data_IF_934957706202
#
_entry.id   IF_934957706202
#
_cell.length_a   1.000
_cell.length_b   1.000
_cell.length_c   1.000
_cell.angle_alpha   90.00
_cell.angle_beta   90.00
_cell.angle_gamma   90.00
#
_symmetry.space_group_name_H-M   'P 1'
#
loop_
_entity.id
_entity.type
_entity.pdbx_description
1 polymer ?
#
# COMPACT_ATOMS: atom_id res chain seq x y z
N UNK A 1 10.58 15.50 -6.55
CA UNK A 1 10.50 15.81 -4.93
C UNK A 1 10.94 14.74 -4.54
N UNK A 2 11.47 14.37 -3.15
CA UNK A 2 11.79 13.43 -2.54
C UNK A 2 11.00 13.53 -1.48
N UNK A 3 10.59 12.11 -0.61
CA UNK A 3 10.17 11.72 0.46
C UNK A 3 10.79 12.04 1.65
N UNK A 4 10.69 13.01 2.42
CA UNK A 4 11.03 13.16 3.25
C UNK A 4 10.49 12.94 4.83
N UNK A 5 8.93 12.37 4.78
CA UNK A 5 8.55 11.69 5.90
C UNK A 5 7.62 10.08 5.32
N UNK A 6 8.00 9.16 5.84
CA UNK A 6 7.51 8.18 5.56
C UNK A 6 6.84 7.83 6.87
N UNK A 7 5.69 7.27 6.90
CA UNK A 7 4.59 6.71 7.68
C UNK A 7 4.79 5.27 7.90
N UNK A 8 4.81 4.06 8.20
CA UNK A 8 4.69 2.73 8.70
C UNK A 8 3.78 2.33 9.41
N UNK A 9 2.86 1.75 9.04
CA UNK A 9 1.72 0.95 9.94
C UNK A 9 2.10 -0.32 10.54
N UNK A 10 2.23 -0.10 11.23
CA UNK A 10 2.31 -1.35 12.82
C UNK A 10 1.18 -1.83 13.27
N UNK A 11 1.65 -3.28 13.61
CA UNK A 11 0.25 -3.85 14.12
C UNK A 11 0.77 -5.46 14.85
N UNK A 12 -0.22 -6.23 14.97
CA UNK A 12 0.36 -7.22 15.75
C UNK A 12 0.71 -8.59 14.52
N UNK A 13 0.58 -8.09 13.59
CA UNK A 13 1.01 -9.29 12.36
C UNK A 13 1.72 -9.82 12.12
N UNK A 14 2.01 -11.41 11.85
CA UNK A 14 3.66 -12.31 12.11
C UNK A 14 4.25 -11.45 10.73
N UNK A 15 3.45 -10.37 9.72
CA UNK A 15 4.44 -9.29 8.57
C UNK A 15 4.65 -8.33 9.02
N UNK A 16 4.37 -7.55 10.31
CA UNK A 16 4.82 -6.42 10.46
C UNK A 16 6.34 -6.35 10.43
N UNK A 17 7.15 -7.41 11.08
CA UNK A 17 8.48 -7.44 11.20
C UNK A 17 9.22 -6.78 9.40
N UNK A 18 8.91 -7.89 8.74
CA UNK A 18 9.28 -7.59 7.58
C UNK A 18 9.00 -6.20 6.50
N UNK A 19 7.44 -5.50 6.97
CA UNK A 19 7.21 -4.45 6.92
C UNK A 19 8.04 -3.33 7.41
N UNK A 20 8.22 -3.21 8.73
CA UNK A 20 9.38 -2.56 9.03
C UNK A 20 10.91 -2.28 8.55
N UNK A 21 11.44 -3.62 8.20
CA UNK A 21 12.63 -3.51 7.62
C UNK A 21 12.82 -3.06 6.28
N UNK A 22 11.99 -3.08 5.65
CA UNK A 22 11.14 -2.30 4.10
C UNK A 22 11.21 -0.83 4.42
N UNK A 23 10.71 -0.67 5.46
CA UNK A 23 10.51 0.63 5.61
C UNK A 23 11.61 1.42 5.77
N UNK A 24 12.34 0.92 6.86
CA UNK A 24 13.80 1.56 7.37
C UNK A 24 14.88 1.35 5.98
N UNK A 25 14.61 0.69 4.85
CA UNK A 25 15.62 0.64 3.97
C UNK A 25 15.02 1.39 2.51
N UNK A 26 13.64 2.00 2.49
CA UNK A 26 12.97 3.28 1.88
C UNK A 26 13.46 3.99 2.57
N UNK A 27 13.43 4.29 3.75
CA UNK A 27 14.19 5.49 4.52
C UNK A 27 15.15 6.26 4.61
N UNK A 28 16.36 4.75 4.47
CA UNK A 28 17.51 5.29 4.00
C UNK A 28 18.01 5.67 2.64
N UNK A 29 17.15 5.25 1.59
CA UNK A 29 17.44 5.37 -0.03
C UNK A 29 17.08 7.23 -0.63
N UNK A 30 15.73 7.93 0.31
CA UNK A 30 15.33 8.59 0.53
C UNK A 30 15.96 9.18 1.17
N UNK A 31 16.83 9.16 2.09
CA UNK A 31 17.24 9.99 3.55
C UNK A 31 16.18 11.07 4.04
N UNK A 32 15.17 9.91 4.36
CA UNK A 32 13.71 10.10 5.24
C UNK A 32 13.33 10.32 6.44
N UNK A 33 12.90 10.96 7.30
CA UNK A 33 12.48 10.49 8.25
C UNK A 33 11.29 9.39 8.86
N UNK A 34 11.32 8.35 9.61
CA UNK A 34 10.40 7.34 9.69
C UNK A 34 9.62 7.54 10.68
N UNK A 35 8.27 7.31 10.90
CA UNK A 35 7.33 7.08 11.75
C UNK A 35 6.83 6.09 11.76
N UNK A 36 6.97 5.46 12.86
CA UNK A 36 6.16 4.49 12.95
C UNK A 36 4.76 4.31 13.48
N UNK A 37 3.21 4.17 12.98
CA UNK A 37 2.11 3.92 13.99
C UNK A 37 1.85 2.50 13.67
N UNK A 38 1.45 2.98 15.44
CA UNK A 38 1.25 1.20 15.86
C UNK A 38 -0.51 1.54 16.06
N UNK A 39 -1.49 0.92 15.08
CA UNK A 39 -2.65 0.83 15.36
C UNK A 39 -3.81 -0.27 14.60
N UNK A 40 -4.26 -1.04 15.55
CA UNK A 40 -5.16 -2.30 15.64
C UNK A 40 -6.67 -1.67 16.08
N UNK A 41 -7.29 -2.65 15.18
CA UNK A 41 -8.81 -2.11 15.76
C UNK A 41 -9.23 -3.64 16.71
N UNK A 42 -8.89 -2.67 18.22
CA UNK A 42 -9.94 -3.28 19.10
C UNK A 42 -11.44 -4.11 19.39
N UNK A 43 -12.29 -3.23 18.52
CA UNK A 43 -13.60 -3.36 18.51
C UNK A 43 -13.98 -4.68 17.70
N UNK A 44 -12.79 -5.37 16.81
CA UNK A 44 -13.24 -6.65 15.90
C UNK A 44 -13.26 -7.52 16.61
N UNK A 45 -12.79 -7.50 18.20
CA UNK A 45 -12.41 -8.22 19.64
C UNK A 45 -13.73 -9.13 20.04
N UNK A 46 -14.34 -7.92 20.69
CA UNK A 46 -15.45 -7.56 21.27
C UNK A 46 -16.54 -8.91 21.17
N UNK A 47 -16.76 -9.81 21.95
CA UNK A 47 -18.00 -10.89 22.05
C UNK A 47 -19.05 -10.00 22.74
N UNK A 48 -20.19 -9.64 22.00
CA UNK A 48 -21.23 -8.77 21.93
C UNK A 48 -22.05 -9.38 23.14
N UNK A 49 -22.16 -10.45 24.14
CA UNK A 49 -22.51 -11.30 24.64
C UNK A 49 -21.88 -11.77 25.64
N UNK A 50 -21.58 -11.46 26.95
CA UNK A 50 -21.01 -12.75 27.87
C UNK A 50 -20.94 -12.21 29.15
N UNK A 51 -21.69 -12.78 29.99
CA UNK A 51 -21.60 -12.55 31.79
C UNK A 51 -20.16 -13.24 32.05
N UNK A 52 -18.85 -12.85 32.92
CA UNK A 52 -18.04 -12.96 33.15
C UNK A 52 -17.02 -11.90 32.54
N UNK A 53 -17.21 -10.44 32.40
CA UNK A 53 -17.00 -9.73 31.65
C UNK A 53 -15.63 -8.79 31.94
N UNK A 54 -15.26 -8.39 33.42
CA UNK A 54 -14.01 -8.03 34.11
C UNK A 54 -12.76 -8.82 34.23
N UNK A 55 -12.64 -9.84 34.27
CA UNK A 55 -11.42 -10.68 34.02
C UNK A 55 -10.84 -10.81 32.30
N UNK A 56 -12.38 -11.32 31.63
CA UNK A 56 -11.71 -10.91 30.48
C UNK A 56 -11.13 -9.41 29.76
N UNK A 57 -12.17 -8.33 30.32
CA UNK A 57 -11.71 -7.29 29.44
C UNK A 57 -9.74 -7.18 29.86
N UNK A 58 -9.89 -7.23 31.62
CA UNK A 58 -8.39 -6.71 32.33
C UNK A 58 -7.39 -8.01 31.32
N UNK A 59 -7.95 -9.39 30.65
CA UNK A 59 -6.45 -10.05 30.69
C UNK A 59 -6.23 -9.61 29.00
N UNK A 60 -7.26 -8.97 28.17
CA UNK A 60 -7.02 -8.37 26.93
C UNK A 60 -6.44 -7.10 27.06
N UNK A 61 -6.51 -5.81 27.86
CA UNK A 61 -6.04 -5.15 28.09
C UNK A 61 -4.30 -5.11 28.42
N UNK A 62 -4.19 -6.06 29.40
CA UNK A 62 -3.00 -6.53 29.64
C UNK A 62 -2.20 -7.07 28.36
N UNK A 63 -2.85 -7.77 27.63
CA UNK A 63 -2.51 -8.50 26.05
C UNK A 63 -2.05 -7.45 25.09
N UNK A 64 -3.07 -6.32 24.95
CA UNK A 64 -2.68 -5.30 24.01
C UNK A 64 -1.47 -4.06 24.30
N UNK A 65 -1.36 -4.24 25.79
CA UNK A 65 -0.64 -3.22 26.37
C UNK A 65 1.02 -3.91 26.57
N UNK A 66 1.27 -5.48 26.04
CA UNK A 66 2.23 -6.38 26.09
C UNK A 66 2.49 -6.52 24.57
N UNK A 67 1.59 -6.32 23.93
CA UNK A 67 1.71 -6.26 22.18
C UNK A 67 2.31 -4.87 21.86
N UNK A 68 1.77 -3.64 22.67
CA UNK A 68 2.04 -2.22 21.98
C UNK A 68 3.24 -2.31 22.59
N UNK A 69 3.90 -2.72 24.00
CA UNK A 69 5.08 -2.79 24.21
C UNK A 69 6.52 -3.28 23.05
N UNK A 70 5.75 -4.40 23.13
CA UNK A 70 7.01 -5.42 22.17
C UNK A 70 7.16 -4.69 20.59
N UNK A 71 6.02 -4.30 19.93
CA UNK A 71 6.00 -3.17 19.23
C UNK A 71 6.82 -2.25 18.80
N UNK A 72 6.53 -1.17 19.87
CA UNK A 72 7.77 -0.67 20.14
C UNK A 72 9.23 -0.66 20.52
N UNK A 73 9.19 -1.63 21.13
CA UNK A 73 10.55 -2.33 21.26
C UNK A 73 11.27 -2.78 19.75
N UNK A 74 10.42 -3.69 19.21
CA UNK A 74 10.89 -4.28 18.22
C UNK A 74 11.39 -3.05 16.97
N UNK A 75 10.29 -2.15 16.94
CA UNK A 75 10.58 -0.80 15.86
C UNK A 75 11.60 0.09 16.29
N UNK A 76 11.78 0.32 17.87
CA UNK A 76 12.67 1.22 17.90
C UNK A 76 14.64 0.38 17.72
N UNK A 77 14.23 -0.38 17.81
CA UNK A 77 15.58 -1.48 18.03
C UNK A 77 16.33 -1.90 16.20
N UNK A 78 14.86 -1.71 15.96
CA UNK A 78 15.26 -2.00 14.24
C UNK A 78 15.87 -0.74 13.83
N UNK A 79 15.74 0.48 13.97
CA UNK A 79 15.75 1.99 14.25
C UNK A 79 17.59 2.07 14.26
N UNK A 80 17.63 1.55 15.75
CA UNK A 80 19.04 1.50 16.21
C UNK A 80 19.84 1.03 15.29
N UNK A 81 19.83 -0.67 14.56
CA UNK A 81 20.15 -1.78 14.39
C UNK A 81 20.51 -0.82 12.80
N UNK A 82 19.66 -0.04 12.39
CA UNK A 82 19.67 0.45 11.12
C UNK A 82 20.78 1.85 10.95
N UNK A 83 20.85 2.20 12.22
CA UNK A 83 21.38 3.63 12.55
C UNK A 83 20.65 4.59 12.26
N UNK A 84 19.61 4.71 12.36
CA UNK A 84 18.71 5.62 12.18
C UNK A 84 17.75 5.98 13.16
N UNK A 85 17.40 7.25 13.66
CA UNK A 85 16.50 7.92 14.51
C UNK A 85 15.31 7.66 13.76
N UNK A 86 14.12 6.90 14.71
CA UNK A 86 12.80 7.07 14.28
C UNK A 86 11.98 7.21 15.11
N UNK A 87 10.67 7.64 14.60
CA UNK A 87 9.73 8.06 15.62
C UNK A 87 8.60 7.26 15.88
N UNK A 88 8.25 6.61 17.30
CA UNK A 88 6.85 5.73 17.45
C UNK A 88 5.80 6.50 17.81
N UNK A 89 4.72 6.28 17.14
CA UNK A 89 2.91 6.88 17.88
C UNK A 89 2.45 5.93 17.42
N UNK A 90 1.36 5.54 19.07
CA UNK A 90 0.42 4.87 19.13
C UNK A 90 -0.56 5.86 19.81
N UNK A 91 -1.43 6.31 18.45
CA UNK A 91 -2.54 7.11 19.16
C UNK A 91 -3.75 6.29 19.69
N UNK A 92 -4.61 6.87 20.67
CA UNK A 92 -5.89 6.52 20.98
C UNK A 92 -7.16 6.81 20.07
N UNK A 93 -7.96 5.59 20.34
CA UNK A 93 -9.25 6.10 19.94
C UNK A 93 -9.51 4.75 18.45
N UNK A 94 -10.18 5.43 17.49
CA UNK A 94 -10.53 4.86 16.62
C UNK A 94 -9.18 4.47 15.60
N UNK A 95 -9.03 3.30 15.21
CA UNK A 95 -8.10 2.80 14.33
C UNK A 95 -7.71 3.65 12.74
N UNK A 96 -8.65 3.42 12.36
CA UNK A 96 -9.14 4.02 10.93
C UNK A 96 -8.63 5.62 10.70
N UNK A 97 -9.68 5.94 11.89
CA UNK A 97 -9.76 7.73 12.15
C UNK A 97 -8.13 8.13 12.53
N UNK A 98 -7.32 7.39 13.32
CA UNK A 98 -6.22 7.37 14.09
C UNK A 98 -5.02 7.66 12.34
N UNK A 99 -5.26 6.78 11.91
CA UNK A 99 -4.55 6.72 10.52
C UNK A 99 -4.55 7.43 9.68
N UNK A 100 -5.96 7.66 9.13
CA UNK A 100 -5.52 8.82 8.25
C UNK A 100 -5.37 10.67 9.28
N UNK A 101 -5.87 10.69 10.23
CA UNK A 101 -4.68 11.86 10.57
C UNK A 101 -3.31 12.00 10.21
N UNK A 102 -2.73 10.70 11.26
CA UNK A 102 -1.37 10.94 10.51
C UNK A 102 -1.44 10.54 9.56
N UNK A 103 -1.26 9.93 9.00
CA UNK A 103 -0.85 9.48 7.76
C UNK A 103 -1.29 11.15 6.33
N UNK A 104 -1.50 12.00 6.69
CA UNK A 104 -2.00 13.52 6.42
C UNK A 104 -0.55 14.20 6.81
N UNK A 105 0.28 14.06 7.08
CA UNK A 105 1.33 14.33 7.46
C UNK A 105 2.61 13.72 7.18
N UNK A 106 2.34 12.61 6.60
CA UNK A 106 3.33 12.15 5.67
C UNK A 106 3.43 12.29 4.04
N UNK A 107 4.73 11.97 3.54
CA UNK A 107 4.88 12.41 1.99
C UNK A 107 3.97 10.91 1.09
N UNK A 108 4.41 9.57 2.11
CA UNK A 108 4.61 8.11 1.64
C UNK A 108 4.03 7.28 2.96
N UNK A 109 2.71 6.68 2.71
CA UNK A 109 2.58 5.46 3.19
C UNK A 109 3.36 4.26 3.06
N UNK A 110 3.23 3.54 4.31
CA UNK A 110 4.22 2.11 3.81
C UNK A 110 2.91 0.96 4.61
N UNK A 111 1.20 -0.09 4.11
CA UNK A 111 0.89 -0.49 4.62
C UNK A 111 1.14 -2.02 4.58
N UNK A 112 0.86 -2.98 5.27
CA UNK A 112 0.62 -4.15 4.71
C UNK A 112 -0.91 -4.63 4.26
N UNK A 113 -0.71 -5.26 3.54
CA UNK A 113 -1.70 -6.46 2.89
C UNK A 113 -2.63 -7.12 3.58
N UNK A 114 -3.81 -7.84 3.71
CA UNK A 114 -4.98 -8.24 5.00
C UNK A 114 -4.19 -9.27 4.60
N UNK A 115 -3.84 -10.01 5.53
CA UNK A 115 -3.62 -11.88 5.52
C UNK A 115 -4.67 -12.28 6.28
N UNK A 116 -6.08 -12.96 5.79
CA UNK A 116 -7.18 -13.31 6.22
C UNK A 116 -6.99 -14.91 7.10
N UNK A 117 -5.34 -15.36 6.91
CA UNK A 117 -5.24 -16.38 7.64
C UNK A 117 -4.22 -16.10 9.04
N UNK A 118 -4.10 -14.64 9.33
CA UNK A 118 -3.47 -13.96 10.33
C UNK A 118 -4.21 -13.55 11.04
N UNK A 119 -4.38 -14.41 11.94
CA UNK A 119 -5.69 -14.36 13.47
C UNK A 119 -5.76 -12.83 14.56
N UNK A 120 -3.75 -12.55 14.36
CA UNK A 120 -3.76 -12.01 14.99
C UNK A 120 -3.29 -10.30 14.76
N UNK A 121 -3.33 -10.21 13.25
CA UNK A 121 -3.60 -8.64 12.81
C UNK A 121 -4.60 -7.77 13.36
N UNK A 122 -5.66 -8.37 13.95
CA UNK A 122 -6.81 -7.30 14.42
C UNK A 122 -7.00 -5.63 13.51
N UNK A 123 -6.83 -6.06 12.32
CA UNK A 123 -6.89 -5.25 11.49
C UNK A 123 -8.42 -5.09 10.31
N UNK A 124 -9.37 -4.03 10.53
CA UNK A 124 -10.87 -3.53 9.58
C UNK A 124 -9.84 -4.38 8.59
N UNK A 125 -11.03 -5.30 7.75
CA UNK A 125 -11.22 -6.10 6.10
C UNK A 125 -10.46 -4.53 5.42
N UNK A 126 -11.09 -3.62 5.20
CA UNK A 126 -11.09 -1.95 4.33
C UNK A 126 -9.59 -1.45 4.71
N UNK A 127 -9.17 -1.70 5.96
CA UNK A 127 -8.38 -0.93 7.10
C UNK A 127 -7.65 0.37 5.60
N UNK A 128 -6.96 -0.69 4.84
CA UNK A 128 -5.82 -0.04 3.63
C UNK A 128 -6.61 0.63 2.63
N UNK A 129 -7.94 0.25 1.99
CA UNK A 129 -8.71 1.13 1.57
C UNK A 129 -9.18 2.60 1.69
N UNK A 130 -9.39 2.43 2.96
CA UNK A 130 -9.90 4.01 4.22
C UNK A 130 -9.26 4.45 4.01
N UNK A 131 -7.73 4.16 4.60
CA UNK A 131 -6.68 4.87 4.75
C UNK A 131 -6.09 5.45 3.37
N UNK A 132 -6.14 4.82 1.97
CA UNK A 132 -5.64 5.81 1.08
C UNK A 132 -6.44 6.49 0.72
N UNK A 133 -7.72 6.52 0.56
CA UNK A 133 -9.38 6.81 0.06
C UNK A 133 -9.04 8.21 0.73
N UNK A 134 -8.76 8.25 2.55
CA UNK A 134 -9.37 9.41 2.89
C UNK A 134 -7.79 10.03 3.59
N UNK A 135 -6.71 9.70 3.44
CA UNK A 135 -5.67 10.47 3.55
C UNK A 135 -5.23 11.40 2.63
N UNK A 136 -5.17 11.22 1.23
CA UNK A 136 -5.36 11.99 0.39
C UNK A 136 -3.57 12.00 0.11
N UNK A 137 -3.04 10.45 0.70
CA UNK A 137 -1.52 10.37 0.75
C UNK A 137 -1.48 9.33 -0.23
N UNK A 138 -0.50 8.56 -1.40
CA UNK A 138 0.04 7.13 -1.63
C UNK A 138 0.48 6.45 -0.82
N UNK A 139 -0.15 4.94 -0.76
CA UNK A 139 0.97 4.56 -0.09
C UNK A 139 1.14 3.61 -0.99
N UNK A 140 2.28 2.42 -0.42
CA UNK A 140 3.03 1.40 -0.78
C UNK A 140 2.35 0.48 0.24
N UNK A 141 1.48 -0.50 -0.85
CA UNK A 141 1.20 -2.03 0.10
C UNK A 141 1.54 -2.83 -0.26
N UNK A 142 2.06 -3.72 0.80
CA UNK A 142 3.11 -4.61 0.65
C UNK A 142 2.36 -6.53 0.63
N UNK A 143 3.00 -6.82 -0.07
CA UNK A 143 1.89 -8.80 -0.06
C UNK A 143 2.57 -9.03 1.03
N UNK A 144 1.85 -9.91 1.88
CA UNK A 144 1.86 -11.02 2.76
C UNK A 144 2.75 -12.08 2.37
N UNK A 145 2.43 -12.56 1.25
CA UNK A 145 2.53 -14.05 0.76
C UNK A 145 3.97 -14.04 0.34
N UNK A 146 4.48 -12.94 0.66
CA UNK A 146 5.97 -12.73 -0.42
C UNK A 146 6.88 -11.78 0.27
N UNK A 147 8.15 -12.46 0.24
CA UNK A 147 9.35 -11.49 0.83
C UNK A 147 9.77 -10.50 -0.05
N UNK A 148 9.46 -9.16 -0.09
CA UNK A 148 10.44 -8.30 -1.35
C UNK A 148 11.48 -8.10 -1.16
N UNK A 149 12.28 -8.86 -2.38
CA UNK A 149 13.85 -8.64 -2.36
C UNK A 149 14.53 -7.82 -3.30
N UNK A 150 13.12 -7.22 -4.60
CA UNK A 150 14.04 -5.94 -4.76
C UNK A 150 12.84 -4.88 -4.89
N UNK A 151 12.87 -3.85 -5.02
CA UNK A 151 11.85 -2.70 -5.17
C UNK A 151 12.12 -1.46 -6.07
N UNK A 152 10.86 -1.42 -6.89
CA UNK A 152 11.29 -0.15 -7.85
C UNK A 152 12.48 -0.38 -8.70
N UNK A 153 12.86 -1.39 -8.91
CA UNK A 153 13.88 -1.64 -10.15
C UNK A 153 13.46 -1.59 -11.31
N UNK A 154 12.00 -2.55 -11.37
CA UNK A 154 11.17 -3.38 -12.88
C UNK A 154 9.73 -2.85 -11.96
N UNK A 155 9.07 -1.27 -12.94
CA UNK A 155 7.93 -0.86 -12.14
C UNK A 155 6.94 -1.18 -13.70
N UNK A 156 5.66 -1.94 -13.20
CA UNK A 156 4.41 -1.25 -14.64
C UNK A 156 3.54 -0.29 -13.55
N UNK A 157 3.24 0.79 -14.26
CA UNK A 157 2.48 1.77 -14.33
C UNK A 157 1.13 1.49 -14.76
N UNK A 158 -0.07 0.76 -14.29
CA UNK A 158 -1.18 1.35 -14.99
C UNK A 158 -2.33 2.37 -14.88
N UNK A 159 -1.46 2.73 -16.59
CA UNK A 159 -2.48 3.86 -17.25
C UNK A 159 -4.40 3.58 -17.57
N UNK A 160 -5.03 4.22 -17.27
CA UNK A 160 -6.28 4.03 -17.52
C UNK A 160 -7.01 5.71 -18.27
N UNK A 161 -5.91 6.70 -18.22
CA UNK A 161 -6.67 7.87 -18.02
C UNK A 161 -6.85 8.60 -17.64
N UNK A 162 -7.48 8.55 -16.58
CA UNK A 162 -8.46 8.94 -15.01
C UNK A 162 -7.26 9.83 -14.48
N UNK A 163 -8.00 10.65 -13.63
CA UNK A 163 -7.37 10.94 -12.15
C UNK A 163 -6.43 10.62 -11.53
N UNK A 164 -6.57 9.56 -11.11
CA UNK A 164 -5.97 8.68 -10.26
C UNK A 164 -5.24 7.70 -10.68
N UNK A 165 -4.93 7.21 -11.63
CA UNK A 165 -4.06 6.87 -12.67
C UNK A 165 -2.49 8.17 -12.96
N UNK A 166 -3.39 9.00 -13.19
CA UNK A 166 -2.48 10.62 -13.19
C UNK A 166 -1.49 11.01 -11.82
N UNK A 167 -2.38 10.72 -10.70
CA UNK A 167 -1.72 10.95 -9.32
C UNK A 167 -1.08 10.02 -8.99
N UNK A 168 -1.20 9.18 -9.49
CA UNK A 168 -0.19 8.13 -8.07
C UNK A 168 1.15 7.53 -9.26
N UNK A 169 1.06 8.16 -10.70
CA UNK A 169 2.41 7.71 -11.70
C UNK A 169 2.99 9.27 -11.13
N UNK A 170 2.21 10.32 -10.79
CA UNK A 170 2.62 11.41 -10.01
C UNK A 170 3.51 11.46 -8.57
N UNK A 171 2.92 10.69 -7.94
CA UNK A 171 3.13 10.75 -6.53
C UNK A 171 4.20 9.46 -6.53
N UNK A 172 4.39 8.65 -7.46
CA UNK A 172 5.55 7.41 -7.58
C UNK A 172 6.76 8.04 -8.02
N UNK A 173 6.92 9.18 -8.85
CA UNK A 173 7.98 9.76 -9.26
C UNK A 173 9.57 9.62 -8.42
N UNK A 174 9.30 9.80 -7.06
CA UNK A 174 10.66 9.59 -6.03
C UNK A 174 11.25 8.46 -6.52
N UNK A 175 10.60 7.33 -6.77
CA UNK A 175 10.68 5.86 -6.78
C UNK A 175 10.84 5.25 -7.90
N UNK A 176 10.22 5.58 -9.00
CA UNK A 176 10.46 5.71 -10.71
C UNK A 176 11.69 6.48 -11.38
N UNK A 177 12.21 7.19 -10.98
CA UNK A 177 13.38 8.06 -11.22
C UNK A 177 14.63 7.33 -11.07
N UNK A 178 14.77 6.35 -10.26
CA UNK A 178 15.38 5.25 -9.83
C UNK A 178 15.50 3.94 -10.47
N UNK A 179 14.51 3.76 -11.16
CA UNK A 179 13.89 2.15 -11.78
C UNK A 179 15.30 2.25 -12.84
N UNK A 180 15.69 0.51 -13.15
CA UNK A 180 16.20 0.50 -14.16
C UNK A 180 15.01 0.15 -15.40
N UNK A 181 14.35 -0.33 -15.35
CA UNK A 181 13.23 0.02 -16.42
C UNK A 181 11.78 0.37 -16.17
N UNK A 182 10.85 0.64 -16.77
CA UNK A 182 9.75 1.82 -16.46
C UNK A 182 9.09 1.54 -17.83
N UNK A 183 7.58 0.79 -16.96
CA UNK A 183 6.86 0.47 -18.54
C UNK A 183 4.99 1.13 -18.01
N UNK A 184 4.66 1.43 -18.69
CA UNK A 184 3.60 2.26 -19.03
C UNK A 184 2.27 1.24 -19.59
N UNK A 185 1.45 1.06 -18.55
CA UNK A 185 0.20 -0.24 -19.51
C UNK A 185 -1.06 0.37 -19.72
N UNK A 186 -1.87 0.26 -20.93
CA UNK A 186 -3.15 0.70 -20.91
C UNK A 186 -3.55 -1.07 -21.12
N UNK A 187 -5.00 -0.40 -20.73
CA UNK A 187 -6.02 -1.73 -21.31
C UNK A 187 -6.79 -1.19 -21.87
N UNK A 188 -6.60 -1.64 -23.32
CA UNK A 188 -7.86 -1.56 -24.48
C UNK A 188 -9.44 -2.24 -24.36
N UNK A 189 -10.36 -1.71 -24.03
CA UNK A 189 -11.57 -1.73 -24.03
C UNK A 189 -12.27 -2.10 -25.10
N UNK A 190 -11.83 -1.99 -26.56
CA UNK A 190 -12.15 -2.87 -27.47
C UNK A 190 -10.83 -2.94 -28.43
N UNK A 191 -10.38 -3.50 -29.76
CA UNK A 191 -9.74 -3.66 -30.69
C UNK A 191 -9.40 -2.41 -31.10
N UNK A 192 -10.55 -1.49 -32.06
CA UNK A 192 -10.80 -0.27 -32.55
C UNK A 192 -10.56 0.54 -31.73
N UNK A 193 -10.44 0.72 -30.49
CA UNK A 193 -10.41 1.53 -29.35
C UNK A 193 -9.18 1.95 -29.27
N UNK A 194 -8.91 3.61 -30.02
CA UNK A 194 -7.40 3.84 -29.96
C UNK A 194 -6.96 4.33 -28.32
N UNK A 195 -5.95 3.49 -27.68
CA UNK A 195 -5.59 3.68 -26.69
C UNK A 195 -5.52 5.15 -26.22
N UNK A 196 -6.03 5.63 -24.78
CA UNK A 196 -5.56 6.34 -24.30
C UNK A 196 -4.08 7.00 -24.49
N UNK A 197 -4.09 8.31 -25.29
CA UNK A 197 -2.92 8.64 -25.93
C UNK A 197 -1.90 8.61 -25.12
N UNK A 198 -0.83 6.96 -25.03
CA UNK A 198 0.08 7.14 -24.58
C UNK A 198 1.65 8.09 -24.75
N UNK A 199 1.13 9.02 -25.89
CA UNK A 199 2.51 9.92 -26.38
C UNK A 199 2.57 10.64 -25.17
N UNK A 200 1.15 11.29 -24.77
CA UNK A 200 1.60 12.48 -23.73
C UNK A 200 2.16 11.87 -22.65
N UNK A 201 1.98 10.51 -22.06
CA UNK A 201 2.24 10.17 -21.03
C UNK A 201 4.01 9.80 -21.15
N UNK A 202 4.21 9.73 -22.07
CA UNK A 202 5.78 9.45 -22.66
C UNK A 202 6.74 10.51 -22.43
N UNK A 203 6.14 11.90 -22.96
CA UNK A 203 6.45 12.96 -23.33
C UNK A 203 6.36 13.59 -21.52
N UNK A 204 5.38 13.05 -20.90
CA UNK A 204 5.57 13.80 -19.41
C UNK A 204 6.84 12.83 -18.91
N UNK A 205 6.53 11.54 -19.19
CA UNK A 205 7.91 10.87 -18.09
C UNK A 205 8.97 11.45 -18.36
N UNK A 206 9.41 11.75 -20.04
CA UNK A 206 10.94 11.82 -20.23
C UNK A 206 11.14 13.56 -20.20
N UNK A 207 10.44 14.18 -19.76
CA UNK A 207 10.39 15.75 -18.66
C UNK A 207 10.87 15.57 -17.66
N UNK A 208 10.84 14.57 -16.30
CA UNK A 208 11.13 13.96 -15.40
C UNK A 208 12.31 13.16 -15.41
N UNK A 209 13.02 13.20 -16.81
CA UNK A 209 14.21 12.35 -16.80
C UNK A 209 13.89 10.66 -16.89
N UNK A 210 12.39 10.33 -17.08
CA UNK A 210 12.29 8.85 -16.96
C UNK A 210 11.81 8.30 -18.43
N UNK A 211 12.54 7.64 -18.68
CA UNK A 211 12.07 6.65 -20.17
C UNK A 211 11.50 5.47 -19.99
N UNK A 212 10.22 5.31 -20.46
CA UNK A 212 9.42 4.77 -20.09
C UNK A 212 8.76 3.99 -21.16
N UNK A 213 8.76 2.15 -21.23
CA UNK A 213 8.20 1.63 -22.32
C UNK A 213 6.65 1.88 -22.48
N UNK A 214 5.77 1.30 -23.39
CA UNK A 214 4.87 1.32 -23.78
C UNK A 214 4.11 0.11 -24.08
N UNK A 215 3.22 -0.81 -23.16
CA UNK A 215 2.11 -1.86 -24.08
C UNK A 215 1.01 -1.55 -23.49
N UNK A 216 0.16 -2.12 -24.76
CA UNK A 216 -0.92 -2.27 -24.68
C UNK A 216 -1.74 -3.72 -24.68
N UNK A 217 -2.88 -3.74 -23.43
CA UNK A 217 -2.78 -5.14 -23.38
C UNK A 217 -4.23 -5.59 -24.13
N UNK A 218 -4.74 -6.37 -24.60
CA UNK A 218 -6.08 -6.71 -24.90
C UNK A 218 -7.14 -6.73 -24.01
N UNK A 219 -8.16 -6.19 -23.47
CA UNK A 219 -8.80 -7.07 -22.32
C UNK A 219 -9.67 -8.38 -23.44
N UNK A 220 -9.49 -8.94 -22.38
CA UNK A 220 -9.99 -10.51 -22.70
C UNK A 220 -10.84 -11.15 -21.91
N UNK A 221 -12.14 -11.32 -22.89
CA UNK A 221 -13.87 -11.51 -22.48
C UNK A 221 -13.60 -12.85 -21.54
N UNK A 222 -14.34 -12.20 -20.49
CA UNK A 222 -14.09 -13.21 -19.23
C UNK A 222 -13.48 -13.18 -18.21
N UNK A 223 -12.29 -12.31 -18.46
CA UNK A 223 -11.16 -12.46 -17.99
C UNK A 223 -11.07 -10.66 -16.51
N UNK A 224 -11.42 -10.67 -15.17
CA UNK A 224 -11.26 -9.49 -14.90
C UNK A 224 -9.82 -9.27 -15.20
N UNK A 225 -10.39 -7.90 -15.27
CA UNK A 225 -8.86 -6.88 -15.74
C UNK A 225 -7.50 -7.21 -14.42
N UNK A 226 -8.22 -7.30 -13.28
CA UNK A 226 -7.18 -8.05 -12.00
C UNK A 226 -6.46 -8.45 -12.42
N UNK A 227 -6.90 -9.73 -12.26
CA UNK A 227 -6.13 -11.35 -13.08
C UNK A 227 -5.20 -11.17 -14.58
N UNK A 228 -5.32 -10.14 -15.19
CA UNK A 228 -5.02 -9.79 -16.42
C UNK A 228 -3.93 -9.05 -15.26
N UNK A 229 -3.86 -8.14 -14.98
CA UNK A 229 -2.78 -7.47 -14.31
C UNK A 229 -1.70 -7.98 -13.54
N UNK A 230 -2.50 -9.04 -13.01
CA UNK A 230 -1.65 -9.96 -11.94
C UNK A 230 -0.50 -10.75 -12.82
N UNK A 231 -1.10 -11.30 -13.51
CA UNK A 231 -0.22 -12.02 -14.51
C UNK A 231 0.42 -11.74 -15.39
N UNK A 232 0.62 -10.67 -15.86
CA UNK A 232 1.84 -9.19 -16.80
C UNK A 232 2.46 -8.86 -15.47
N UNK A 233 2.43 -9.19 -14.30
CA UNK A 233 3.47 -8.60 -13.04
C UNK A 233 4.09 -9.73 -12.91
N UNK A 234 3.62 -10.95 -12.93
CA UNK A 234 4.62 -12.43 -12.85
C UNK A 234 5.31 -12.32 -14.11
N UNK A 235 4.98 -12.66 -15.47
CA UNK A 235 5.31 -13.16 -16.46
C UNK A 235 6.84 -11.85 -17.42
N UNK A 236 6.48 -10.81 -16.69
CA UNK A 236 7.47 -9.27 -16.54
C UNK A 236 8.48 -9.15 -15.53
N UNK A 237 8.34 -10.01 -14.74
CA UNK A 237 9.58 -9.89 -13.19
C UNK A 237 9.31 -8.73 -12.59
N UNK A 238 7.42 -7.77 -12.60
CA UNK A 238 7.74 -6.27 -12.02
C UNK A 238 8.29 -6.57 -10.50
N UNK A 239 8.44 -5.47 -9.71
CA UNK A 239 8.34 -5.65 -8.55
C UNK A 239 7.97 -3.91 -7.87
N UNK A 240 7.50 -3.42 -8.97
CA UNK A 240 6.03 -2.27 -8.28
C UNK A 240 5.17 -2.21 -8.81
N UNK A 241 4.15 -2.54 -8.75
CA UNK A 241 3.24 -1.61 -9.44
C UNK A 241 2.60 -0.32 -8.90
N UNK A 242 2.36 0.19 -10.00
CA UNK A 242 1.62 1.87 -9.79
C UNK A 242 0.48 1.99 -10.42
N UNK A 243 -1.13 2.14 -9.37
CA UNK A 243 -2.12 2.33 -10.10
C UNK A 243 -2.80 3.76 -9.41
N UNK A 244 -3.69 4.04 -10.07
CA UNK A 244 -5.06 4.30 -9.26
C UNK A 244 -5.45 3.76 -8.55
N UNK A 245 -6.59 4.10 -7.28
CA UNK A 245 -7.17 3.00 -6.56
C UNK A 245 -8.57 4.19 -6.64
N UNK A 246 -9.65 2.96 -7.10
CA UNK A 246 -11.02 3.71 -6.94
C UNK A 246 -11.42 4.29 -8.17
N UNK A 247 -10.65 4.42 -9.34
CA UNK A 247 -11.35 5.58 -10.07
C UNK A 247 -12.47 5.60 -10.74
N UNK A 248 -13.24 4.55 -10.82
CA UNK A 248 -14.73 4.54 -11.19
C UNK A 248 -15.58 4.46 -10.47
N UNK A 249 -16.50 5.31 -11.11
CA UNK A 249 -18.10 6.16 -9.97
C UNK A 249 -17.82 5.25 -8.81
N UNK A 250 -17.82 6.05 -7.54
CA UNK A 250 -18.15 5.45 -6.47
C UNK A 250 -19.71 5.26 -5.70
N UNK A 251 -20.71 5.37 -6.59
CA UNK A 251 -21.93 5.54 -6.00
C UNK A 251 -22.45 4.06 -6.74
N UNK A 252 -21.72 3.02 -7.18
CA UNK A 252 -22.41 2.21 -7.49
C UNK A 252 -21.58 0.43 -7.20
N UNK A 253 -20.21 0.86 -6.87
CA UNK A 253 -18.90 -0.58 -6.93
C UNK A 253 -18.22 -0.69 -5.45
N UNK A 254 -19.47 -0.17 -4.32
CA UNK A 254 -18.97 -0.99 -2.52
C UNK A 254 -19.62 -2.64 -3.13
N UNK A 255 -19.67 -3.03 -4.14
CA UNK A 255 -20.03 -4.62 -4.65
C UNK A 255 -19.62 -5.44 -5.36
N UNK A 256 -18.88 -4.48 -6.35
CA UNK A 256 -18.37 -4.86 -7.42
C UNK A 256 -16.77 -4.85 -7.43
N UNK A 257 -16.15 -5.98 -6.65
CA UNK A 257 -14.97 -5.79 -6.73
C UNK A 257 -14.19 -5.83 -8.12
N UNK A 258 -13.67 -4.32 -8.13
CA UNK A 258 -12.94 -3.60 -9.40
C UNK A 258 -11.19 -3.99 -9.13
N UNK A 259 -10.34 -3.68 -10.23
CA UNK A 259 -8.58 -3.89 -9.89
C UNK A 259 -8.32 -3.77 -8.50
N UNK A 260 -8.62 -2.41 -8.07
CA UNK A 260 -8.22 -1.95 -6.66
C UNK A 260 -8.18 -3.35 -5.81
N UNK A 261 -9.42 -4.07 -5.89
CA UNK A 261 -10.28 -4.87 -4.31
C UNK A 261 -9.04 -6.29 -5.07
N UNK A 262 -9.11 -6.87 -6.57
CA UNK A 262 -8.84 -7.92 -6.74
C UNK A 262 -6.99 -8.11 -6.44
N UNK A 263 -6.37 -6.40 -6.40
CA UNK A 263 -5.03 -6.29 -6.30
C UNK A 263 -5.19 -5.95 -4.58
N UNK A 264 -5.75 -6.18 -3.80
CA UNK A 264 -6.07 -6.27 -1.99
C UNK A 264 -5.56 -7.37 -1.63
N UNK A 265 -6.52 -7.79 -2.61
CA UNK A 265 -7.07 -9.55 -2.03
C UNK A 265 -5.47 -10.81 -2.77
N UNK A 266 -4.55 -10.42 -3.64
CA UNK A 266 -4.29 -11.32 -4.60
C UNK A 266 -2.81 -10.77 -4.78
N UNK A 267 -2.75 -9.86 -4.66
CA UNK A 267 -0.93 -8.79 -5.33
C UNK A 267 0.52 -9.77 -4.39
N UNK A 268 0.98 -10.19 -5.41
CA UNK A 268 2.46 -10.69 -5.09
C UNK A 268 3.33 -10.04 -5.08
N UNK A 269 3.44 -8.59 -5.29
CA UNK A 269 4.49 -7.66 -5.62
C UNK A 269 3.73 -6.30 -4.95
N UNK A 270 4.87 -5.52 -4.50
CA UNK A 270 4.09 -4.14 -3.71
C UNK A 270 3.35 -3.42 -4.63
N UNK A 271 2.18 -2.36 -4.63
CA UNK A 271 1.29 -1.87 -5.18
C UNK A 271 1.34 -0.52 -4.51
N UNK A 272 1.87 0.41 -5.52
CA UNK A 272 1.35 1.78 -4.93
C UNK A 272 0.51 2.27 -5.42
N UNK A 273 -0.35 3.10 -4.42
CA UNK A 273 -2.09 3.30 -4.54
C UNK A 273 -1.92 4.76 -4.47
N UNK A 274 -2.54 5.56 -5.43
CA UNK A 274 -3.39 6.92 -4.77
C UNK A 274 -4.15 7.42 -5.39
N UNK A 275 -5.12 7.86 -4.61
CA UNK A 275 -6.63 8.47 -4.56
C UNK A 275 -6.78 9.74 -5.09
#
# INVERSE_FOLDING_TARGET
MNCKTLLVHLDDSTHSAARIEFALELARRHDAHLIGLYVVCQDLTQPKFLHGERAWFATREAQHDANLKGAQTRFLAAGERAGRSVEWRAPEGPAIEAAILHARHADLLILGQDDPDDSSSYIARHFVEDVVMASGRPGIVLPYAVTVRSFAENVLIAWDGGRESARAMADALPLIKRAKFVTVMTLQRHPDSEAPAGIDVAAWLDRHGIQAGFTAAPKVAGVPTGALLLNMLADRHIDLLVMGAYGHARVQERLLGGVTRTMLESMTVPVLMSH
#
